data_IF_383862241323
#
_entry.id   IF_383862241323
#
_cell.length_a   1.000
_cell.length_b   1.000
_cell.length_c   1.000
_cell.angle_alpha   90.00
_cell.angle_beta   90.00
_cell.angle_gamma   90.00
#
_symmetry.space_group_name_H-M   'P 1'
#
loop_
_entity.id
_entity.type
_entity.pdbx_description
1 polymer ?
#
# COMPACT_ATOMS: atom_id res chain seq x y z
N UNK A 1 -18.59 3.63 8.44
CA UNK A 1 -19.21 2.56 8.66
C UNK A 1 -18.40 0.92 9.01
N UNK A 2 -17.72 1.03 7.74
CA UNK A 2 -16.96 -0.41 7.60
C UNK A 2 -16.20 -0.52 8.72
N UNK A 3 -15.31 0.42 8.86
CA UNK A 3 -13.97 0.46 10.40
C UNK A 3 -15.03 0.55 11.36
N UNK A 4 -16.26 1.12 11.12
CA UNK A 4 -16.72 0.53 13.02
C UNK A 4 -17.42 -0.74 13.10
N UNK A 5 -17.46 -0.94 12.16
CA UNK A 5 -18.43 -2.65 12.22
C UNK A 5 -16.99 -3.78 12.93
N UNK A 6 -15.91 -3.47 11.93
CA UNK A 6 -14.79 -3.93 11.78
C UNK A 6 -14.52 -3.99 13.53
N UNK A 7 -13.63 -2.37 13.83
CA UNK A 7 -13.15 -2.34 15.16
C UNK A 7 -14.07 -2.47 16.40
N UNK A 8 -15.50 -2.40 16.27
CA UNK A 8 -16.00 -2.50 17.53
C UNK A 8 -16.28 -4.32 17.42
N UNK A 9 -16.61 -5.03 17.13
CA UNK A 9 -16.39 -6.48 16.44
C UNK A 9 -17.87 -6.76 16.80
N UNK A 10 -18.65 -6.11 15.51
CA UNK A 10 -19.85 -6.30 15.62
C UNK A 10 -20.71 -7.51 15.27
N UNK A 11 -21.59 -8.07 15.88
CA UNK A 11 -22.20 -8.86 15.16
C UNK A 11 -23.57 -8.95 14.27
N UNK A 12 -23.48 -8.50 12.81
CA UNK A 12 -24.52 -8.09 12.63
C UNK A 12 -25.38 -9.46 11.72
N UNK A 13 -26.84 -8.91 11.37
CA UNK A 13 -27.79 -9.85 11.07
C UNK A 13 -27.90 -9.61 10.01
N UNK A 14 -28.06 -11.47 9.81
CA UNK A 14 -28.31 -12.27 7.89
C UNK A 14 -29.26 -11.50 7.28
N UNK A 15 -29.11 -11.42 6.50
CA UNK A 15 -30.39 -11.01 5.28
C UNK A 15 -31.25 -11.72 5.03
N UNK A 16 -32.60 -11.86 5.76
CA UNK A 16 -33.53 -12.86 5.79
C UNK A 16 -33.60 -13.63 4.09
N UNK A 17 -34.20 -14.24 3.60
CA UNK A 17 -34.00 -15.57 2.39
C UNK A 17 -35.67 -14.55 2.23
N UNK A 18 -36.53 -14.25 2.59
CA UNK A 18 -37.56 -13.69 1.73
C UNK A 18 -37.43 -12.09 1.06
N UNK A 19 -36.24 -11.73 1.78
CA UNK A 19 -35.52 -10.16 1.53
C UNK A 19 -34.80 -10.55 0.53
N UNK A 20 -34.05 -11.70 0.42
CA UNK A 20 -32.70 -12.00 -0.45
C UNK A 20 -34.77 -12.60 -2.10
N UNK A 21 -34.77 -13.18 -2.00
CA UNK A 21 -35.94 -14.09 -2.96
C UNK A 21 -36.43 -12.39 -3.95
N UNK A 22 -36.55 -10.98 -3.45
CA UNK A 22 -36.68 -10.23 -4.12
C UNK A 22 -35.62 -9.95 -5.17
N UNK A 23 -34.26 -10.34 -5.53
CA UNK A 23 -33.15 -10.12 -6.14
C UNK A 23 -32.62 -11.60 -6.47
N UNK A 24 -33.35 -12.23 -7.65
CA UNK A 24 -33.08 -13.46 -8.03
C UNK A 24 -31.64 -13.28 -8.43
N UNK A 25 -31.26 -12.19 -9.51
CA UNK A 25 -29.88 -12.47 -10.02
C UNK A 25 -28.72 -12.65 -8.85
N UNK A 26 -28.76 -11.81 -8.03
CA UNK A 26 -27.71 -11.08 -7.11
C UNK A 26 -27.85 -12.74 -6.04
N UNK A 27 -28.74 -13.37 -5.72
CA UNK A 27 -28.94 -14.81 -5.26
C UNK A 27 -27.98 -15.87 -6.25
N UNK A 28 -28.42 -15.89 -7.53
CA UNK A 28 -27.70 -16.56 -8.29
C UNK A 28 -26.47 -16.44 -8.39
N UNK A 29 -25.35 -15.07 -8.38
CA UNK A 29 -24.15 -15.14 -8.11
C UNK A 29 -23.79 -15.28 -6.71
N UNK A 30 -24.33 -15.59 -5.78
CA UNK A 30 -23.67 -16.01 -4.46
C UNK A 30 -24.02 -17.52 -4.93
N UNK A 31 -24.83 -17.97 -4.86
CA UNK A 31 -25.27 -19.52 -5.38
C UNK A 31 -23.96 -19.97 -5.89
N UNK A 32 -23.66 -19.42 -6.69
CA UNK A 32 -22.59 -20.20 -7.61
C UNK A 32 -21.36 -19.70 -7.04
N UNK A 33 -21.21 -18.87 -6.34
CA UNK A 33 -19.84 -18.86 -5.18
C UNK A 33 -19.42 -19.97 -4.12
N UNK A 34 -20.92 -20.55 -3.40
CA UNK A 34 -21.34 -22.05 -3.15
C UNK A 34 -20.31 -22.94 -3.42
N UNK A 35 -21.51 -22.98 -4.84
CA UNK A 35 -21.08 -24.26 -5.75
C UNK A 35 -19.76 -24.17 -5.96
N UNK A 36 -19.06 -23.18 -6.13
CA UNK A 36 -17.61 -23.45 -6.19
C UNK A 36 -16.62 -23.13 -4.69
N UNK A 37 -17.30 -23.64 -3.78
CA UNK A 37 -17.45 -24.17 -2.49
C UNK A 37 -16.60 -22.98 -1.75
N UNK A 38 -17.00 -21.58 -2.00
CA UNK A 38 -17.29 -20.55 -0.76
C UNK A 38 -18.56 -20.17 -0.54
N UNK A 39 -18.90 -20.61 1.13
CA UNK A 39 -19.51 -19.62 1.81
C UNK A 39 -19.80 -18.70 1.68
N UNK A 40 -20.97 -18.01 1.56
CA UNK A 40 -21.25 -16.93 1.67
C UNK A 40 -22.14 -16.00 2.56
N UNK A 41 -21.78 -14.94 3.66
CA UNK A 41 -22.71 -14.54 4.32
C UNK A 41 -23.35 -13.20 3.90
N UNK A 42 -24.51 -12.69 3.47
CA UNK A 42 -25.05 -11.69 3.27
C UNK A 42 -26.04 -10.88 4.57
N UNK A 43 -25.04 -9.67 5.14
CA UNK A 43 -25.49 -9.12 6.11
C UNK A 43 -26.04 -7.67 6.18
N UNK A 44 -26.96 -7.52 6.78
CA UNK A 44 -27.30 -5.79 7.08
C UNK A 44 -26.77 -5.06 7.48
N UNK A 45 -25.77 -4.35 7.25
CA UNK A 45 -24.40 -3.51 8.07
C UNK A 45 -25.38 -2.21 8.46
N UNK A 46 -26.65 -1.99 8.03
CA UNK A 46 -27.22 -0.85 8.42
C UNK A 46 -27.68 0.01 10.16
N UNK A 47 -26.79 -1.14 10.83
CA UNK A 47 -26.67 -0.42 12.10
C UNK A 47 -28.37 -0.17 12.76
N UNK A 48 -29.39 -0.50 12.55
CA UNK A 48 -30.62 -0.75 12.79
C UNK A 48 -31.47 -0.33 12.13
N UNK A 49 -31.33 -0.09 10.83
CA UNK A 49 -31.66 0.88 9.58
C UNK A 49 -31.09 2.48 9.41
N UNK A 50 -30.04 2.36 10.43
CA UNK A 50 -29.53 3.83 10.43
C UNK A 50 -28.63 4.19 8.90
N UNK A 51 -27.87 2.99 8.49
CA UNK A 51 -26.98 3.72 7.30
C UNK A 51 -27.04 2.87 6.47
N UNK A 52 -27.18 3.50 4.67
CA UNK A 52 -27.29 2.39 3.59
C UNK A 52 -26.23 1.73 3.28
N UNK A 53 -26.29 0.43 4.00
CA UNK A 53 -24.70 -0.09 4.07
C UNK A 53 -25.16 -1.63 4.04
N UNK A 54 -24.71 -2.54 2.77
CA UNK A 54 -24.47 -3.82 3.39
C UNK A 54 -23.11 -4.46 3.48
N UNK A 55 -22.77 -5.78 3.99
CA UNK A 55 -21.68 -6.18 4.62
C UNK A 55 -22.11 -7.70 3.50
N UNK A 56 -20.97 -8.36 2.77
CA UNK A 56 -20.88 -9.72 2.21
C UNK A 56 -20.02 -9.94 2.51
N UNK A 57 -19.48 -11.59 3.20
CA UNK A 57 -18.36 -12.19 3.90
C UNK A 57 -18.76 -13.49 2.85
N UNK A 58 -17.26 -13.84 2.15
CA UNK A 58 -16.55 -14.84 1.75
C UNK A 58 -15.91 -16.04 2.58
N UNK A 59 -15.85 -17.00 3.05
CA UNK A 59 -15.45 -18.20 3.48
C UNK A 59 -14.92 -18.66 2.40
N UNK A 60 -13.51 -18.74 2.75
CA UNK A 60 -12.55 -20.20 2.15
C UNK A 60 -12.19 -20.71 3.26
N UNK A 61 -12.67 -22.42 2.61
CA UNK A 61 -12.89 -23.63 3.71
C UNK A 61 -11.46 -24.03 3.63
N UNK A 62 -10.65 -24.14 2.48
CA UNK A 62 -9.33 -24.37 1.88
C UNK A 62 -8.28 -24.03 2.75
N UNK A 63 -8.21 -22.61 3.22
CA UNK A 63 -7.27 -22.57 3.73
C UNK A 63 -7.65 -21.36 5.34
N UNK A 64 -9.02 -21.59 5.52
CA UNK A 64 -9.72 -21.08 7.00
C UNK A 64 -9.63 -19.54 6.47
N UNK A 65 -9.77 -18.85 5.70
CA UNK A 65 -9.67 -17.37 5.61
C UNK A 65 -11.41 -17.04 5.56
N UNK A 66 -11.16 -15.36 5.42
CA UNK A 66 -12.59 -15.10 5.11
C UNK A 66 -12.12 -13.77 4.70
N UNK A 67 -13.10 -12.98 3.82
CA UNK A 67 -13.13 -12.00 3.00
C UNK A 67 -14.48 -11.50 3.13
N UNK A 68 -14.42 -9.75 4.19
CA UNK A 68 -15.75 -8.99 4.12
C UNK A 68 -15.69 -8.06 3.13
N UNK A 69 -16.56 -7.78 2.05
CA UNK A 69 -16.51 -6.78 1.21
C UNK A 69 -18.02 -5.87 1.85
N UNK A 70 -18.14 -4.59 1.52
CA UNK A 70 -18.60 -3.63 2.10
C UNK A 70 -19.46 -3.07 1.11
N UNK A 71 -20.50 -2.34 0.85
CA UNK A 71 -21.21 -1.30 -0.19
C UNK A 71 -22.09 -0.68 0.49
N UNK A 72 -22.30 0.38 0.00
CA UNK A 72 -23.41 1.81 0.39
C UNK A 72 -23.91 1.96 -0.77
N UNK A 73 -25.39 2.37 -1.12
CA UNK A 73 -26.05 2.96 -1.49
C UNK A 73 -27.77 3.16 -1.11
N UNK A 74 -28.45 4.27 -1.12
CA UNK A 74 -29.29 4.71 -0.95
C UNK A 74 -30.57 3.51 -0.88
N UNK A 75 -30.13 2.89 -2.25
CA UNK A 75 -31.38 1.74 -2.78
C UNK A 75 -30.50 0.34 -2.15
N UNK A 76 -31.87 -0.76 -1.29
CA UNK A 76 -30.94 -1.61 -1.05
C UNK A 76 -30.76 -2.69 -2.13
N UNK A 77 -31.19 -2.55 -3.03
CA UNK A 77 -30.60 -3.72 -3.93
C UNK A 77 -29.28 -3.19 -4.48
N UNK A 78 -29.16 -2.20 -4.96
CA UNK A 78 -27.90 -1.69 -5.71
C UNK A 78 -26.48 -1.46 -4.57
N UNK A 79 -26.69 -1.89 -3.35
CA UNK A 79 -26.37 -1.50 -2.13
C UNK A 79 -25.78 -2.77 -2.44
N UNK A 80 -26.33 -4.22 -2.14
CA UNK A 80 -26.23 -5.18 -2.40
C UNK A 80 -25.25 -5.82 -2.97
N UNK A 81 -26.25 -5.71 -4.47
CA UNK A 81 -25.57 -5.55 -5.83
C UNK A 81 -23.57 -5.43 -5.88
N UNK A 82 -23.58 -4.17 -5.64
CA UNK A 82 -22.60 -3.46 -5.42
C UNK A 82 -21.29 -4.53 -4.77
N UNK A 83 -21.95 -4.84 -3.31
CA UNK A 83 -21.13 -4.99 -2.38
C UNK A 83 -20.51 -6.49 -3.04
N UNK A 84 -21.88 -7.34 -3.75
CA UNK A 84 -21.24 -8.23 -4.44
C UNK A 84 -20.11 -8.44 -5.30
N UNK A 85 -20.65 -7.80 -6.14
CA UNK A 85 -19.76 -7.54 -7.70
C UNK A 85 -17.87 -7.16 -7.06
N UNK A 86 -17.48 -6.26 -5.61
CA UNK A 86 -16.93 -5.77 -4.99
C UNK A 86 -16.05 -7.02 -4.90
N UNK A 87 -16.71 -7.63 -4.39
CA UNK A 87 -15.87 -9.15 -3.72
C UNK A 87 -15.35 -9.78 -4.61
N UNK A 88 -15.90 -9.58 -6.28
CA UNK A 88 -14.82 -10.32 -7.13
C UNK A 88 -14.08 -9.46 -8.38
N UNK A 89 -14.09 -8.06 -7.91
CA UNK A 89 -13.51 -7.18 -8.81
C UNK A 89 -11.70 -7.45 -8.83
N UNK A 90 -12.14 -7.44 -10.11
CA UNK A 90 -10.37 -8.29 -10.20
C UNK A 90 -9.38 -9.14 -9.86
N UNK A 91 -10.58 -9.32 -9.44
CA UNK A 91 -9.72 -11.68 -9.06
C UNK A 91 -10.47 -12.23 -9.53
N UNK A 92 -9.84 -13.54 -9.79
CA UNK A 92 -10.48 -14.64 -10.01
C UNK A 92 -10.55 -15.76 -9.04
N UNK A 93 -11.36 -16.47 -9.07
CA UNK A 93 -11.58 -17.76 -8.05
C UNK A 93 -10.34 -18.24 -7.47
N UNK A 94 -9.25 -18.27 -7.88
CA UNK A 94 -8.04 -18.82 -7.84
C UNK A 94 -7.06 -17.81 -7.17
N UNK A 95 -7.91 -16.29 -6.54
CA UNK A 95 -6.97 -15.35 -6.42
C UNK A 95 -7.58 -15.13 -4.97
N UNK A 96 -8.06 -15.96 -4.22
CA UNK A 96 -9.09 -16.00 -3.40
C UNK A 96 -8.49 -16.62 -2.07
N UNK A 97 -7.23 -16.37 -2.29
CA UNK A 97 -6.13 -17.57 -1.27
C UNK A 97 -5.34 -16.16 -0.21
N UNK A 98 -5.74 -15.30 -0.39
CA UNK A 98 -4.72 -13.93 -0.39
C UNK A 98 -4.97 -13.15 1.19
N UNK A 99 -6.32 -13.67 1.73
CA UNK A 99 -7.24 -13.73 3.03
C UNK A 99 -6.47 -14.02 4.17
N UNK A 100 -6.85 -12.74 5.06
CA UNK A 100 -6.24 -13.37 6.76
C UNK A 100 -7.42 -14.35 7.17
N UNK A 101 -7.07 -15.54 8.15
CA UNK A 101 -7.93 -16.01 9.03
C UNK A 101 -8.82 -14.91 9.77
N UNK A 102 -10.06 -15.39 10.49
CA UNK A 102 -10.83 -14.48 11.20
C UNK A 102 -10.01 -14.81 12.72
N UNK A 103 -9.92 -13.51 13.55
CA UNK A 103 -9.48 -13.60 14.82
C UNK A 103 -10.54 -13.09 16.01
N UNK A 104 -10.17 -13.73 17.09
CA UNK A 104 -10.95 -13.66 18.19
C UNK A 104 -9.99 -12.60 19.45
N UNK A 105 -8.89 -11.80 18.91
CA UNK A 105 -8.32 -11.03 19.28
C UNK A 105 -8.55 -9.45 19.02
N UNK A 106 -9.64 -9.06 19.97
CA UNK A 106 -10.51 -8.03 19.09
C UNK A 106 -9.59 -6.62 19.68
N UNK A 107 -8.59 -6.67 20.44
CA UNK A 107 -8.05 -5.35 20.00
C UNK A 107 -7.11 -5.59 18.99
N UNK A 108 -6.09 -6.47 18.22
CA UNK A 108 -5.61 -6.20 17.46
C UNK A 108 -6.45 -6.42 16.50
N UNK A 109 -7.59 -6.51 15.91
CA UNK A 109 -8.92 -6.26 15.00
C UNK A 109 -8.98 -4.90 14.96
N UNK A 110 -9.43 -4.44 16.23
CA UNK A 110 -9.42 -3.05 16.37
C UNK A 110 -8.27 -1.57 16.31
N UNK A 111 -7.04 -2.10 15.79
CA UNK A 111 -5.81 -1.49 15.50
C UNK A 111 -6.38 -1.03 14.24
N UNK A 112 -5.54 0.81 14.33
CA UNK A 112 -5.86 1.40 13.23
C UNK A 112 -4.99 1.08 11.63
N UNK A 113 -4.09 0.13 12.18
CA UNK A 113 -3.25 -0.13 11.17
C UNK A 113 -3.92 -1.23 10.43
N UNK A 114 -4.56 -2.60 10.91
CA UNK A 114 -5.97 -3.34 10.56
C UNK A 114 -6.51 -2.34 9.66
N UNK A 115 -7.28 -1.22 10.10
CA UNK A 115 -8.34 -0.62 9.39
C UNK A 115 -7.57 -0.21 7.98
N UNK A 116 -6.75 0.83 8.11
CA UNK A 116 -5.99 1.10 6.65
C UNK A 116 -5.65 -0.54 6.04
N UNK A 117 -5.21 -1.45 6.52
CA UNK A 117 -4.78 -2.23 5.75
C UNK A 117 -6.41 -2.92 4.85
N UNK A 118 -7.16 -2.61 5.47
CA UNK A 118 -8.38 -2.94 5.14
C UNK A 118 -9.10 -2.40 3.94
N UNK A 119 -8.55 -0.71 3.83
CA UNK A 119 -9.05 0.21 3.35
C UNK A 119 -7.81 -0.21 1.69
N UNK A 120 -6.78 -0.74 2.10
CA UNK A 120 -5.62 -0.59 1.02
C UNK A 120 -6.17 -2.04 0.17
N UNK A 121 -6.55 -3.29 0.60
CA UNK A 121 -6.33 -4.32 -0.11
C UNK A 121 -7.79 -5.41 0.46
N UNK A 122 -8.40 -4.86 1.75
CA UNK A 122 -9.56 -5.77 2.34
C UNK A 122 -9.00 -7.03 3.06
N UNK A 123 -7.31 -7.38 2.70
CA UNK A 123 -6.94 -8.36 3.51
C UNK A 123 -6.72 -8.28 5.53
N UNK A 124 -7.02 -7.51 5.62
CA UNK A 124 -6.81 -7.26 7.57
C UNK A 124 -7.77 -8.46 8.26
N UNK A 125 -7.67 -8.20 9.36
CA UNK A 125 -7.94 -9.12 10.00
C UNK A 125 -9.65 -9.08 10.72
N UNK A 126 -10.53 -9.60 10.60
CA UNK A 126 -11.95 -9.73 11.01
C UNK A 126 -12.08 -10.54 11.95
N UNK A 127 -13.10 -9.95 13.43
CA UNK A 127 -13.54 -10.76 14.53
C UNK A 127 -14.59 -12.02 14.20
N UNK A 128 -14.22 -12.89 15.05
CA UNK A 128 -15.20 -14.02 14.93
C UNK A 128 -16.64 -13.78 15.29
N UNK A 129 -16.46 -12.30 16.55
CA UNK A 129 -17.85 -11.99 16.70
C UNK A 129 -19.00 -11.48 14.99
N UNK A 130 -18.50 -11.30 13.91
CA UNK A 130 -19.50 -10.81 13.30
C UNK A 130 -20.30 -12.38 12.80
N UNK A 131 -19.54 -13.35 12.73
CA UNK A 131 -20.61 -14.33 12.70
C UNK A 131 -21.50 -15.42 13.62
N UNK A 132 -22.02 -14.35 14.78
CA UNK A 132 -22.51 -15.13 15.95
C UNK A 132 -23.97 -14.81 15.27
N UNK A 133 -24.79 -16.45 16.09
CA UNK A 133 -25.77 -16.51 15.99
C UNK A 133 -26.67 -15.54 16.13
N UNK A 134 -26.47 -15.23 17.11
CA UNK A 134 -26.97 -13.62 17.86
C UNK A 134 -26.46 -12.32 17.42
N UNK A 135 -26.78 -11.50 16.57
CA UNK A 135 -26.73 -10.43 16.37
C UNK A 135 -27.18 -9.34 17.03
N UNK A 136 -26.01 -7.74 17.24
CA UNK A 136 -26.56 -7.07 17.74
C UNK A 136 -26.95 -6.28 17.95
N UNK A 137 -27.36 -5.97 16.36
CA UNK A 137 -28.92 -5.42 15.83
C UNK A 137 -29.88 -6.42 15.44
N UNK A 138 -30.78 -5.93 15.20
CA UNK A 138 -32.05 -6.23 14.49
C UNK A 138 -31.34 -5.86 13.02
N UNK A 139 -32.41 -7.03 12.33
CA UNK A 139 -32.52 -6.74 10.73
C UNK A 139 -33.50 -5.66 10.50
N UNK A 140 -32.69 -4.55 9.30
CA UNK A 140 -33.70 -3.16 9.09
C UNK A 140 -33.89 -3.84 7.47
N UNK A 141 -35.69 -3.74 6.85
CA UNK A 141 -35.20 -3.86 5.41
C UNK A 141 -35.71 -2.21 5.07
N UNK A 142 -34.27 -1.55 5.13
CA UNK A 142 -34.29 -0.36 4.73
C UNK A 142 -34.39 0.46 3.81
N UNK A 143 -35.16 1.34 3.01
CA UNK A 143 -34.68 1.65 1.83
C UNK A 143 -34.53 3.71 1.93
N UNK A 144 -34.01 4.23 1.52
CA UNK A 144 -33.27 5.60 1.33
C UNK A 144 -33.20 5.92 0.07
N UNK A 145 -33.86 5.41 -1.46
CA UNK A 145 -33.95 5.14 -2.87
C UNK A 145 -35.06 6.82 -2.79
N UNK A 146 -34.96 7.23 -4.36
CA UNK A 146 -35.99 8.11 -4.71
C UNK A 146 -35.12 8.66 -6.32
N UNK A 147 -35.78 9.77 -6.22
CA UNK A 147 -34.89 10.49 -7.16
C UNK A 147 -33.20 11.15 -6.74
N UNK A 148 -32.39 11.05 -7.63
CA UNK A 148 -31.08 11.57 -6.93
C UNK A 148 -31.28 12.76 -5.93
N UNK A 149 -32.15 13.90 -6.09
CA UNK A 149 -32.12 14.72 -5.42
C UNK A 149 -32.79 14.61 -3.94
N UNK A 150 -33.73 13.59 -3.94
CA UNK A 150 -33.93 12.85 -2.82
C UNK A 150 -33.25 12.20 -1.76
N UNK A 151 -32.83 11.40 -2.55
CA UNK A 151 -31.27 10.56 -2.03
C UNK A 151 -30.06 11.39 -1.41
N UNK A 152 -29.65 12.23 -2.17
CA UNK A 152 -28.68 13.39 -1.88
C UNK A 152 -29.79 14.42 -0.24
N UNK A 153 -30.75 14.51 -0.35
CA UNK A 153 -31.31 14.63 0.77
C UNK A 153 -31.75 14.01 2.14
N UNK A 154 -31.78 12.68 1.86
CA UNK A 154 -31.90 11.60 2.64
C UNK A 154 -30.46 11.18 3.50
N UNK A 155 -29.13 11.30 2.59
CA UNK A 155 -27.72 11.07 3.33
C UNK A 155 -27.72 12.03 3.82
N UNK A 156 -28.09 13.32 3.58
CA UNK A 156 -27.42 14.57 4.13
C UNK A 156 -28.29 14.33 5.83
N UNK A 157 -29.70 14.01 5.82
CA UNK A 157 -29.94 14.11 6.74
C UNK A 157 -29.40 13.03 8.37
N UNK A 158 -29.24 11.96 7.42
CA UNK A 158 -27.96 11.00 8.23
C UNK A 158 -26.46 11.91 8.52
N UNK A 159 -26.41 12.56 8.36
CA UNK A 159 -24.90 13.36 8.57
C UNK A 159 -25.60 14.59 9.86
N UNK A 160 -26.38 15.66 9.29
CA UNK A 160 -27.11 16.23 10.17
C UNK A 160 -27.66 15.72 11.59
N UNK A 161 -28.18 13.93 11.36
CA UNK A 161 -28.50 13.70 12.92
C UNK A 161 -27.29 12.79 13.44
N UNK A 162 -25.75 12.95 12.70
CA UNK A 162 -24.99 12.30 13.50
C UNK A 162 -24.23 13.81 13.97
N UNK A 163 -24.58 14.70 13.78
CA UNK A 163 -23.89 16.13 14.12
C UNK A 163 -22.59 16.03 13.45
N UNK A 164 -22.80 15.63 12.37
CA UNK A 164 -21.09 15.58 11.13
C UNK A 164 -21.60 17.09 9.63
N UNK A 165 -20.24 17.89 9.95
CA UNK A 165 -20.42 18.88 9.00
C UNK A 165 -19.87 18.11 7.62
N UNK A 166 -20.36 18.58 6.48
CA UNK A 166 -20.12 17.83 5.30
C UNK A 166 -19.76 18.94 4.00
N UNK A 167 -18.23 18.51 3.49
CA UNK A 167 -17.46 19.93 3.16
C UNK A 167 -17.71 19.04 0.92
N UNK A 168 -18.06 19.53 0.54
CA UNK A 168 -17.98 18.99 -1.22
C UNK A 168 -17.39 20.16 -1.71
N UNK A 169 -16.67 19.73 -2.55
CA UNK A 169 -15.74 20.82 -3.70
C UNK A 169 -16.05 19.79 -4.79
N UNK A 170 -16.71 20.74 -5.93
CA UNK A 170 -17.27 19.99 -6.86
C UNK A 170 -15.86 20.70 -8.14
N UNK A 171 -15.73 19.20 -9.04
CA UNK A 171 -15.13 20.07 -10.36
C UNK A 171 -16.11 19.33 -11.71
N UNK A 172 -15.99 20.22 -12.44
CA UNK A 172 -16.51 20.19 -13.93
C UNK A 172 -15.60 20.43 -14.78
N UNK A 173 -14.48 20.91 -14.49
CA UNK A 173 -13.13 21.16 -15.45
C UNK A 173 -12.83 19.89 -16.56
N UNK A 174 -13.47 18.90 -16.53
CA UNK A 174 -13.25 18.00 -17.62
C UNK A 174 -14.62 17.56 -18.08
N UNK A 175 -15.38 18.03 -18.51
CA UNK A 175 -17.46 18.07 -19.14
C UNK A 175 -17.72 17.06 -18.33
N UNK A 176 -16.99 16.14 -17.31
CA UNK A 176 -17.58 15.37 -16.49
C UNK A 176 -17.78 16.24 -14.94
N UNK A 177 -19.01 15.60 -14.08
CA UNK A 177 -19.28 16.21 -12.91
C UNK A 177 -18.88 15.03 -12.08
N UNK A 178 -17.61 15.80 -10.88
CA UNK A 178 -16.80 14.97 -10.20
C UNK A 178 -17.08 15.71 -8.80
N UNK A 179 -17.15 15.22 -8.18
CA UNK A 179 -16.76 15.92 -6.45
C UNK A 179 -15.64 14.80 -5.77
N UNK A 180 -15.26 15.86 -4.71
CA UNK A 180 -14.82 15.44 -3.35
C UNK A 180 -15.72 15.87 -2.52
N UNK A 181 -16.00 14.86 -1.26
CA UNK A 181 -16.41 14.96 -0.67
C UNK A 181 -15.56 14.76 0.87
N UNK A 182 -15.56 15.69 2.20
CA UNK A 182 -14.54 15.15 3.12
C UNK A 182 -15.94 15.28 4.07
N UNK A 183 -15.73 14.87 5.47
CA UNK A 183 -16.84 14.50 6.24
C UNK A 183 -15.77 13.98 7.85
N UNK A 184 -15.21 14.93 8.52
CA UNK A 184 -14.49 15.11 9.71
C UNK A 184 -14.82 14.07 10.81
N UNK A 185 -14.00 13.19 10.98
CA UNK A 185 -14.35 12.04 12.00
C UNK A 185 -15.78 11.03 11.36
N UNK A 186 -15.74 10.89 10.38
CA UNK A 186 -16.01 9.73 9.54
C UNK A 186 -15.54 9.24 8.16
N UNK A 187 -15.17 10.24 7.27
CA UNK A 187 -14.57 9.86 5.85
C UNK A 187 -13.12 10.02 6.07
N UNK A 188 -12.52 9.77 7.10
CA UNK A 188 -11.14 9.88 7.51
C UNK A 188 -10.83 8.56 7.67
N UNK A 189 -9.44 8.29 6.93
CA UNK A 189 -9.11 6.76 6.47
C UNK A 189 -7.65 6.73 7.52
N UNK A 190 -6.99 7.52 7.52
CA UNK A 190 -5.43 7.44 8.21
C UNK A 190 -6.31 8.91 9.65
N UNK A 191 -5.21 8.46 10.96
CA UNK A 191 -5.42 9.39 11.58
C UNK A 191 -5.37 10.53 12.00
N UNK A 192 -5.30 11.13 12.32
CA UNK A 192 -4.55 12.75 12.32
C UNK A 192 -3.67 13.18 13.14
N UNK A 193 -2.83 12.60 13.86
CA UNK A 193 -1.81 11.77 14.34
C UNK A 193 -0.66 11.46 13.22
N UNK A 194 -1.11 10.94 12.18
CA UNK A 194 -0.43 10.83 10.50
C UNK A 194 0.22 12.08 10.37
N UNK A 195 -0.45 13.54 10.41
CA UNK A 195 0.34 14.54 9.96
C UNK A 195 1.51 14.86 10.36
N UNK A 196 1.83 14.25 11.55
CA UNK A 196 2.83 14.35 12.27
C UNK A 196 4.25 13.01 11.95
N UNK A 197 3.26 12.18 12.39
CA UNK A 197 4.33 10.73 12.34
C UNK A 197 4.73 9.99 11.30
N UNK A 198 3.71 10.23 10.16
CA UNK A 198 3.39 9.41 8.95
C UNK A 198 3.38 10.85 7.69
N UNK A 199 4.04 12.05 7.80
CA UNK A 199 3.91 13.03 6.86
C UNK A 199 4.31 12.57 5.38
N UNK A 200 3.46 11.91 4.54
CA UNK A 200 4.08 12.12 2.99
C UNK A 200 5.06 12.77 2.52
N UNK A 201 4.79 14.18 2.83
CA UNK A 201 5.53 15.31 2.51
C UNK A 201 7.19 15.34 3.48
N UNK A 202 7.30 14.41 4.39
CA UNK A 202 8.77 14.48 5.34
C UNK A 202 9.73 14.02 4.19
N UNK A 203 10.26 13.84 3.52
CA UNK A 203 11.05 13.50 2.94
C UNK A 203 11.41 14.07 1.36
N UNK A 204 10.56 15.63 1.61
CA UNK A 204 10.30 16.55 0.56
C UNK A 204 11.79 17.80 0.63
N UNK A 205 12.77 17.81 2.31
CA UNK A 205 14.24 18.06 2.08
C UNK A 205 14.99 16.96 1.59
N UNK A 206 15.02 15.50 1.88
CA UNK A 206 15.92 14.57 1.42
C UNK A 206 15.67 14.42 -0.08
N UNK A 207 15.03 15.43 -1.24
CA UNK A 207 14.37 15.00 -2.77
C UNK A 207 16.09 15.24 -3.38
N UNK A 208 16.69 16.48 -3.15
CA UNK A 208 17.39 16.95 -3.48
C UNK A 208 19.02 16.19 -3.28
N UNK A 209 19.65 16.08 -2.02
CA UNK A 209 20.52 15.52 -2.13
C UNK A 209 20.90 13.94 -2.37
N UNK A 210 18.94 12.95 -2.31
CA UNK A 210 19.24 11.68 -2.25
C UNK A 210 19.37 11.42 -4.07
N UNK A 211 19.14 12.36 -4.81
CA UNK A 211 18.74 12.23 -6.22
C UNK A 211 20.04 12.62 -6.84
N UNK A 212 21.11 13.26 -6.34
CA UNK A 212 22.50 13.50 -6.66
C UNK A 212 23.37 12.70 -5.71
N UNK A 213 22.89 12.14 -4.79
CA UNK A 213 23.98 11.07 -4.12
C UNK A 213 24.71 10.16 -5.30
N UNK A 214 24.01 9.48 -6.25
CA UNK A 214 24.60 8.18 -6.99
C UNK A 214 25.85 9.17 -8.21
N UNK A 215 26.20 10.68 -8.20
CA UNK A 215 26.88 11.54 -9.09
C UNK A 215 28.46 11.08 -8.27
N UNK A 216 28.41 10.79 -7.01
CA UNK A 216 29.42 10.50 -6.00
C UNK A 216 30.51 11.24 -5.78
N UNK A 217 29.72 12.57 -5.30
CA UNK A 217 30.71 13.70 -5.52
C UNK A 217 30.73 14.61 -4.29
N UNK A 218 30.67 13.78 -3.12
CA UNK A 218 30.58 14.71 -1.68
C UNK A 218 31.75 14.17 -0.86
N UNK A 219 31.72 14.47 0.17
CA UNK A 219 32.99 14.07 0.62
C UNK A 219 32.34 12.67 1.79
N UNK A 220 33.29 12.50 2.21
CA UNK A 220 32.87 11.74 4.18
C UNK A 220 31.60 12.55 4.91
N UNK A 221 31.79 13.28 5.13
CA UNK A 221 31.54 14.30 6.04
C UNK A 221 30.00 14.30 6.07
N UNK A 222 29.43 14.88 4.52
CA UNK A 222 28.78 14.81 4.03
C UNK A 222 27.52 13.02 3.78
N UNK A 223 28.07 12.18 3.76
CA UNK A 223 27.73 10.89 3.89
C UNK A 223 27.40 10.54 5.59
N UNK A 224 28.13 10.81 6.40
CA UNK A 224 28.46 10.63 7.30
C UNK A 224 27.05 11.57 7.97
N UNK A 225 27.06 12.25 7.80
CA UNK A 225 25.43 13.57 8.34
C UNK A 225 24.23 12.80 7.68
N UNK A 226 24.15 12.20 6.40
CA UNK A 226 23.43 11.73 6.20
C UNK A 226 22.52 10.32 6.50
N UNK A 227 23.55 9.83 7.19
CA UNK A 227 23.36 8.47 7.98
C UNK A 227 23.27 8.64 9.17
N UNK A 228 23.27 9.87 10.16
CA UNK A 228 23.00 10.25 11.51
C UNK A 228 21.74 11.04 11.13
N UNK A 229 21.37 11.64 9.77
CA UNK A 229 20.05 12.29 10.09
C UNK A 229 19.35 11.38 9.38
N UNK A 230 19.53 10.05 8.91
CA UNK A 230 18.20 9.22 8.50
C UNK A 230 18.10 8.11 9.71
N UNK A 231 19.22 8.49 10.98
CA UNK A 231 18.68 7.56 12.61
C UNK A 231 18.06 8.76 13.35
N UNK A 232 18.15 9.61 13.04
CA UNK A 232 17.96 10.95 14.13
C UNK A 232 16.39 11.13 13.60
N UNK A 233 15.61 10.57 12.66
CA UNK A 233 14.61 11.18 12.24
C UNK A 233 13.80 10.12 12.23
N UNK A 234 14.53 9.11 12.96
CA UNK A 234 13.76 7.76 13.09
C UNK A 234 12.90 6.78 11.58
N UNK A 235 13.53 7.52 10.53
CA UNK A 235 13.19 7.03 9.19
C UNK A 235 13.04 5.70 9.36
N UNK A 236 12.06 4.69 9.20
CA UNK A 236 12.19 3.07 9.17
C UNK A 236 13.10 2.59 8.09
N UNK A 237 13.92 1.84 8.22
CA UNK A 237 14.64 1.34 7.08
C UNK A 237 14.08 0.58 6.13
N UNK A 238 12.79 0.17 6.62
CA UNK A 238 11.67 -0.69 5.49
C UNK A 238 11.44 0.57 4.41
N UNK A 239 11.13 1.52 4.45
CA UNK A 239 10.71 2.90 4.20
C UNK A 239 11.31 3.11 2.57
N UNK A 240 10.26 2.60 1.57
CA UNK A 240 10.84 2.89 -0.30
C UNK A 240 11.35 4.46 -0.40
N UNK A 241 12.64 4.42 -0.74
CA UNK A 241 13.12 5.98 -1.07
C UNK A 241 12.43 6.43 -1.96
N UNK A 242 12.11 5.64 -3.31
CA UNK A 242 11.17 6.37 -3.98
C UNK A 242 9.94 6.81 -4.17
N UNK A 243 9.05 6.38 -2.49
CA UNK A 243 8.06 6.68 -2.40
C UNK A 243 8.17 7.90 -1.05
N UNK A 244 9.21 7.86 -0.48
CA UNK A 244 9.51 8.86 0.51
C UNK A 244 10.19 10.40 0.18
N UNK A 245 10.48 10.05 -1.11
CA UNK A 245 10.56 11.89 -1.88
C UNK A 245 9.85 11.81 -3.00
N UNK A 246 9.07 11.23 -3.61
CA UNK A 246 8.01 10.99 -4.32
C UNK A 246 7.98 11.21 -6.13
N UNK A 247 8.72 9.76 -5.77
CA UNK A 247 9.49 9.70 -7.30
C UNK A 247 8.46 8.61 -8.20
N UNK A 248 9.19 8.61 -9.49
CA UNK A 248 8.21 7.59 -9.74
C UNK A 248 9.55 7.31 -10.42
N UNK A 249 10.19 5.83 -10.17
CA UNK A 249 11.17 5.67 -10.02
C UNK A 249 11.65 5.03 -12.00
N UNK A 250 12.65 5.15 -12.45
CA UNK A 250 13.17 4.55 -14.07
C UNK A 250 12.73 3.40 -14.14
N UNK A 251 12.46 2.22 -14.94
CA UNK A 251 12.35 1.22 -14.89
C UNK A 251 13.52 0.51 -15.19
N UNK A 252 13.78 -0.60 -14.46
CA UNK A 252 15.48 -1.60 -14.59
C UNK A 252 16.33 -0.77 -13.68
N UNK A 253 15.86 0.39 -13.07
CA UNK A 253 16.57 0.67 -11.90
C UNK A 253 16.41 0.51 -10.62
N UNK A 254 17.86 0.23 -9.70
CA UNK A 254 17.32 0.07 -8.33
C UNK A 254 16.79 1.06 -7.76
N UNK A 255 16.17 2.58 -8.00
CA UNK A 255 15.17 3.08 -7.59
C UNK A 255 14.17 2.60 -7.31
N UNK A 256 13.96 1.37 -7.97
CA UNK A 256 12.53 0.77 -7.97
C UNK A 256 12.00 0.19 -6.83
N UNK A 257 13.38 -0.12 -6.32
CA UNK A 257 13.50 -1.76 -5.05
C UNK A 257 14.35 -0.65 -4.03
N UNK A 258 14.52 0.00 -4.23
CA UNK A 258 16.04 1.04 -3.15
C UNK A 258 14.67 1.33 -1.93
N UNK A 259 15.15 0.67 -0.66
CA UNK A 259 15.17 0.88 1.03
C UNK A 259 15.98 1.96 1.49
N UNK A 260 15.69 2.08 2.90
CA UNK A 260 16.54 3.31 3.44
C UNK A 260 17.16 2.59 4.07
N UNK A 261 17.30 1.17 4.52
CA UNK A 261 18.80 0.05 5.03
C UNK A 261 19.35 -0.22 3.68
N UNK A 262 18.83 -0.28 2.46
CA UNK A 262 19.93 -0.43 1.55
C UNK A 262 20.82 0.77 0.85
N UNK A 263 19.98 1.92 1.13
CA UNK A 263 20.74 3.14 0.74
C UNK A 263 21.71 2.96 1.69
N UNK A 264 21.40 2.81 3.18
CA UNK A 264 22.51 2.67 4.28
C UNK A 264 23.36 1.85 3.84
N UNK A 265 23.71 0.68 3.82
CA UNK A 265 24.63 0.15 2.55
C UNK A 265 25.77 0.84 1.85
N UNK A 266 24.73 1.08 1.16
CA UNK A 266 25.25 2.29 -0.32
C UNK A 266 25.95 3.19 0.53
N UNK A 267 25.70 4.24 1.76
CA UNK A 267 26.24 5.13 2.32
C UNK A 267 27.76 4.81 2.93
N UNK A 268 27.71 4.09 4.12
CA UNK A 268 28.55 2.85 4.60
C UNK A 268 29.66 2.78 3.45
N UNK A 269 29.63 2.05 2.30
CA UNK A 269 30.64 1.59 1.27
C UNK A 269 30.98 3.18 1.08
N UNK A 270 30.15 4.28 0.53
CA UNK A 270 30.92 5.68 0.64
C UNK A 270 32.09 5.92 1.57
N UNK A 271 31.93 5.36 2.82
CA UNK A 271 32.39 6.01 4.14
C UNK A 271 33.77 4.54 3.73
N UNK A 272 33.78 3.63 3.32
CA UNK A 272 34.74 2.59 3.59
C UNK A 272 34.50 1.81 5.11
N UNK A 273 33.32 1.68 5.25
CA UNK A 273 32.94 1.15 6.32
C UNK A 273 32.05 -0.66 6.48
N UNK A 274 33.16 -0.75 6.26
CA UNK A 274 33.09 -2.21 5.57
C UNK A 274 31.78 -3.17 6.53
N UNK A 275 32.02 -3.01 8.07
CA UNK A 275 31.63 -3.92 9.07
C UNK A 275 29.71 -3.58 8.62
N UNK A 276 29.82 -2.27 8.85
CA UNK A 276 28.35 -1.52 8.64
C UNK A 276 27.90 -1.87 7.44
N UNK A 277 28.21 -1.75 6.56
CA UNK A 277 28.30 -1.84 4.71
C UNK A 277 27.54 -3.37 4.18
N UNK A 278 27.95 -4.28 5.26
CA UNK A 278 28.11 -5.84 5.72
C UNK A 278 26.53 -5.91 5.55
N UNK A 279 26.58 -5.39 7.01
CA UNK A 279 25.45 -5.95 7.72
C UNK A 279 24.15 -5.38 7.01
N UNK A 280 23.81 -4.23 6.51
CA UNK A 280 23.26 -3.82 5.43
C UNK A 280 23.07 -4.65 4.29
N UNK A 281 23.74 -4.77 3.85
CA UNK A 281 23.92 -5.49 2.00
C UNK A 281 22.80 -6.71 3.00
N UNK A 282 23.47 -7.96 3.91
CA UNK A 282 23.08 -9.03 4.20
C UNK A 282 21.56 -8.17 4.24
N UNK A 283 20.64 -7.29 5.06
CA UNK A 283 19.53 -7.13 5.43
C UNK A 283 19.25 -6.96 4.40
N UNK A 284 19.46 -5.94 2.99
CA UNK A 284 19.05 -5.67 1.73
C UNK A 284 18.33 -6.81 1.25
N UNK A 285 19.25 -8.00 0.81
CA UNK A 285 19.04 -9.16 0.71
C UNK A 285 17.94 -10.23 1.16
N UNK A 286 17.79 -10.12 2.01
CA UNK A 286 16.90 -10.57 3.11
C UNK A 286 15.46 -10.04 2.83
N UNK A 287 14.95 -8.58 3.04
CA UNK A 287 14.28 -7.68 3.16
C UNK A 287 13.61 -8.10 1.63
N UNK A 288 14.81 -7.33 0.57
CA UNK A 288 14.49 -7.71 -0.95
C UNK A 288 13.98 -8.89 -1.93
N UNK A 289 14.03 -10.05 -0.85
CA UNK A 289 13.92 -11.17 -1.56
C UNK A 289 13.01 -11.59 -2.42
N UNK A 290 11.79 -10.97 -2.24
CA UNK A 290 10.44 -11.29 -2.70
C UNK A 290 10.70 -10.46 -3.94
N UNK A 291 11.32 -9.31 -4.16
CA UNK A 291 10.72 -8.31 -5.47
C UNK A 291 12.36 -7.85 -6.00
N UNK A 292 13.49 -8.59 -5.91
CA UNK A 292 14.69 -8.40 -6.64
C UNK A 292 14.74 -9.60 -7.75
N UNK A 293 14.95 -9.42 -9.14
CA UNK A 293 14.97 -10.45 -10.18
C UNK A 293 16.26 -11.07 -9.78
N UNK A 294 17.12 -12.00 -10.98
CA UNK A 294 18.24 -12.42 -10.57
C UNK A 294 19.24 -11.75 -10.49
N UNK A 295 19.47 -10.28 -11.46
CA UNK A 295 20.40 -9.87 -11.26
C UNK A 295 21.13 -9.14 -10.44
N UNK A 296 19.74 -8.04 -9.44
CA UNK A 296 19.82 -7.36 -8.35
C UNK A 296 20.47 -8.51 -7.26
N UNK A 297 19.85 -9.59 -7.30
CA UNK A 297 19.91 -10.63 -6.01
C UNK A 297 21.74 -11.06 -5.83
N UNK A 298 21.74 -11.28 -7.39
CA UNK A 298 23.32 -11.70 -7.90
C UNK A 298 24.52 -10.92 -7.73
N UNK A 299 24.42 -9.27 -7.61
CA UNK A 299 24.94 -8.64 -7.42
C UNK A 299 25.10 -8.21 -6.33
N UNK A 300 23.91 -8.58 -5.06
CA UNK A 300 23.95 -8.28 -3.23
C UNK A 300 25.25 -9.94 -2.82
N UNK A 301 25.17 -10.90 -3.60
CA UNK A 301 25.45 -12.00 -3.17
C UNK A 301 27.15 -11.86 -3.67
N UNK A 302 27.60 -11.40 -4.40
CA UNK A 302 28.55 -10.61 -4.82
C UNK A 302 29.20 -9.55 -4.22
N UNK A 303 28.53 -8.66 -3.69
CA UNK A 303 28.95 -7.74 -2.45
C UNK A 303 29.38 -8.24 -1.58
N UNK A 304 28.29 -8.99 -0.66
CA UNK A 304 28.34 -9.59 0.39
C UNK A 304 29.79 -10.29 0.53
N UNK A 305 30.00 -11.40 -0.39
CA UNK A 305 31.18 -12.12 -0.43
C UNK A 305 32.63 -11.37 -0.55
N UNK A 306 32.25 -10.34 -1.37
CA UNK A 306 33.36 -9.49 -1.53
C UNK A 306 33.87 -8.83 -0.29
N UNK A 307 33.28 -8.38 0.35
CA UNK A 307 33.34 -6.96 1.87
C UNK A 307 33.81 -8.02 2.77
N UNK A 308 32.69 -9.07 2.89
CA UNK A 308 33.73 -10.74 3.72
C UNK A 308 35.03 -11.21 3.63
N UNK A 309 34.88 -10.80 1.97
CA UNK A 309 36.76 -11.33 2.00
C UNK A 309 37.52 -10.58 2.41
N UNK A 310 37.36 -9.22 2.22
CA UNK A 310 38.01 -7.93 2.37
C UNK A 310 38.49 -7.80 3.89
N UNK A 311 37.32 -7.74 4.56
CA UNK A 311 37.58 -7.96 6.51
C UNK A 311 38.05 -8.62 6.79
N UNK A 312 38.68 -10.36 6.34
CA UNK A 312 39.21 -11.38 6.19
C UNK A 312 40.75 -11.15 6.22
N UNK A 313 41.56 -11.17 7.46
CA UNK A 313 42.85 -10.92 7.16
C UNK A 313 43.72 -12.32 6.91
N UNK A 314 43.64 -12.97 6.82
CA UNK A 314 44.31 -14.43 6.67
C UNK A 314 44.31 -14.63 5.14
N UNK A 315 43.03 -13.97 4.07
CA UNK A 315 42.80 -14.61 2.26
C UNK A 315 43.60 -12.79 1.59
N UNK A 316 43.94 -13.47 0.78
CA UNK A 316 44.53 -12.32 -0.46
C UNK A 316 43.52 -12.36 -1.41
N UNK A 317 42.76 -10.95 -1.34
CA UNK A 317 41.39 -10.67 -1.92
C UNK A 317 41.69 -11.20 -3.60
N UNK A 318 42.41 -11.10 -4.37
CA UNK A 318 42.99 -11.23 -5.80
C UNK A 318 43.15 -12.84 -6.01
N UNK A 319 43.33 -13.55 -5.02
CA UNK A 319 43.13 -14.98 -5.51
C UNK A 319 41.72 -15.45 -6.13
N UNK A 320 40.42 -14.74 -5.58
CA UNK A 320 39.33 -15.20 -5.18
C UNK A 320 38.39 -14.36 -6.47
N UNK A 321 39.21 -13.41 -6.94
CA UNK A 321 38.74 -13.08 -7.93
C UNK A 321 38.07 -14.08 -9.53
N UNK A 322 38.77 -14.68 -9.49
CA UNK A 322 38.26 -15.58 -10.50
C UNK A 322 37.57 -16.14 -10.73
N UNK A 323 36.80 -16.72 -9.40
CA UNK A 323 35.85 -17.94 -9.04
C UNK A 323 34.90 -17.19 -8.70
N UNK A 324 34.82 -15.84 -8.60
CA UNK A 324 33.61 -14.84 -7.89
C UNK A 324 33.35 -14.39 -9.73
N UNK A 325 33.78 -14.86 -10.76
CA UNK A 325 33.58 -13.97 -12.09
C UNK A 325 32.66 -15.27 -12.40
N UNK A 326 33.15 -16.22 -11.87
CA UNK A 326 32.35 -17.67 -12.64
C UNK A 326 31.03 -18.07 -11.81
N UNK A 327 31.27 -17.42 -10.37
CA UNK A 327 29.96 -17.84 -9.66
C UNK A 327 28.67 -16.23 -10.10
N UNK A 328 29.26 -15.56 -9.79
CA UNK A 328 28.24 -14.65 -9.91
C UNK A 328 28.15 -13.40 -11.23
N UNK A 329 28.97 -13.91 -12.23
CA UNK A 329 28.93 -13.38 -13.20
C UNK A 329 30.50 -12.05 -13.41
N UNK A 330 30.95 -11.25 -14.46
CA UNK A 330 31.87 -10.67 -14.70
C UNK A 330 31.86 -9.20 -14.33
N UNK A 331 30.36 -8.73 -14.57
CA UNK A 331 29.72 -7.21 -14.73
C UNK A 331 29.51 -7.22 -12.86
N UNK A 332 28.79 -7.92 -12.38
CA UNK A 332 28.50 -7.77 -11.30
C UNK A 332 29.62 -7.77 -9.66
N UNK A 333 30.69 -8.73 -10.49
CA UNK A 333 31.60 -8.78 -9.53
C UNK A 333 32.33 -7.36 -9.86
N UNK A 334 32.83 -7.28 -11.00
CA UNK A 334 33.30 -5.98 -11.56
C UNK A 334 32.77 -4.85 -10.82
N UNK A 335 31.28 -4.55 -10.39
CA UNK A 335 30.97 -3.28 -9.81
C UNK A 335 31.31 -3.69 -8.36
N UNK A 336 30.74 -4.70 -7.78
CA UNK A 336 30.58 -5.00 -6.41
C UNK A 336 32.52 -4.64 -6.01
N UNK A 337 33.28 -5.10 -6.87
CA UNK A 337 34.92 -4.94 -6.31
C UNK A 337 35.15 -3.41 -6.13
N UNK A 338 35.03 -2.69 -7.28
CA UNK A 338 35.78 -1.52 -7.56
C UNK A 338 34.63 -0.36 -6.26
N UNK A 339 33.10 -0.94 -6.18
CA UNK A 339 32.89 -0.44 -4.94
C UNK A 339 33.65 -0.50 -3.35
N UNK A 340 34.25 -1.81 -3.46
CA UNK A 340 35.04 -2.44 -2.29
C UNK A 340 36.03 -1.65 -1.87
N UNK A 341 36.82 -1.77 -2.87
CA UNK A 341 38.42 -1.70 -3.00
C UNK A 341 38.73 -1.42 -4.00
N UNK A 342 38.29 -0.96 -5.13
CA UNK A 342 39.34 0.36 -6.37
C UNK A 342 38.37 1.54 -6.64
N UNK A 343 37.98 1.83 -5.28
CA UNK A 343 37.45 3.31 -5.49
C UNK A 343 36.09 3.33 -6.29
N UNK A 344 35.38 2.77 -6.79
CA UNK A 344 34.13 2.94 -7.67
C UNK A 344 33.35 3.60 -7.20
N UNK A 345 31.87 4.06 -7.51
CA UNK A 345 31.01 4.23 -7.37
C UNK A 345 30.19 3.30 -6.52
N UNK A 346 29.27 3.30 -4.54
CA UNK A 346 28.70 2.71 -4.61
C UNK A 346 27.80 2.27 -4.59
N UNK A 347 26.97 3.59 -5.26
CA UNK A 347 25.27 3.64 -5.44
C UNK A 347 24.98 3.01 -7.09
N UNK A 348 25.13 1.27 -6.77
CA UNK A 348 24.52 0.72 -7.48
C UNK A 348 23.51 0.56 -8.43
N UNK A 349 23.11 0.89 -9.94
CA UNK A 349 22.34 0.81 -10.78
C UNK A 349 20.88 1.78 -10.11
N UNK A 350 21.67 3.20 -10.18
CA UNK A 350 21.33 4.46 -9.14
C UNK A 350 21.44 5.47 -10.21
N UNK A 351 20.62 5.90 -11.13
CA UNK A 351 20.61 7.24 -12.20
C UNK A 351 20.52 8.14 -11.22
N UNK A 352 21.64 9.29 -11.69
CA UNK A 352 21.75 10.29 -10.60
C UNK A 352 20.83 11.16 -11.16
N UNK A 353 20.19 11.90 -10.77
CA UNK A 353 18.97 13.32 -11.22
C UNK A 353 19.19 14.64 -10.70
N UNK A 354 18.26 15.40 -10.96
CA UNK A 354 18.04 16.29 -10.34
C UNK A 354 16.18 16.71 -9.65
N UNK A 355 15.83 17.69 -9.28
CA UNK A 355 14.30 17.87 -9.12
C UNK A 355 13.56 17.83 -10.56
N UNK A 356 14.03 18.31 -11.66
CA UNK A 356 13.58 18.23 -12.98
C UNK A 356 13.09 16.91 -13.40
N UNK A 357 13.70 15.87 -12.75
CA UNK A 357 13.88 14.51 -13.33
C UNK A 357 13.67 13.95 -14.33
N UNK A 358 14.71 14.99 -15.37
CA UNK A 358 14.57 14.93 -17.09
C UNK A 358 15.20 13.41 -17.52
N UNK A 359 15.60 13.34 -17.46
CA UNK A 359 16.18 11.34 -17.30
C UNK A 359 14.98 10.11 -16.64
N UNK A 360 14.12 10.66 -15.79
CA UNK A 360 13.06 9.49 -15.59
C UNK A 360 11.83 9.21 -15.96
N UNK A 361 12.37 8.64 -17.18
CA UNK A 361 11.06 8.77 -18.69
C UNK A 361 9.64 8.39 -18.05
N UNK A 362 9.11 7.66 -16.65
CA UNK A 362 8.15 7.25 -16.40
C UNK A 362 7.94 8.33 -15.52
N UNK A 363 8.39 9.39 -14.88
CA UNK A 363 7.85 10.04 -14.06
C UNK A 363 7.80 11.58 -15.29
N UNK A 364 8.75 11.44 -16.13
CA UNK A 364 7.48 12.13 -17.26
C UNK A 364 6.50 12.42 -17.84
N UNK A 365 6.61 10.58 -18.14
CA UNK A 365 4.92 10.57 -19.01
C UNK A 365 3.47 11.19 -17.67
N UNK A 366 3.95 10.43 -16.41
CA UNK A 366 2.90 11.17 -15.18
C UNK A 366 2.92 12.87 -15.36
N UNK A 367 4.30 13.61 -15.34
CA UNK A 367 4.45 14.97 -15.40
C UNK A 367 3.48 15.61 -17.04
N UNK A 368 3.96 14.80 -18.18
CA UNK A 368 3.12 14.48 -19.18
C UNK A 368 2.06 14.42 -19.21
N UNK A 369 1.11 13.61 -18.10
CA UNK A 369 -0.33 13.51 -18.33
C UNK A 369 -0.98 14.77 -17.63
N UNK A 370 -0.41 15.15 -16.61
CA UNK A 370 -0.64 16.20 -15.42
C UNK A 370 -0.82 17.60 -16.10
N UNK A 371 0.23 17.67 -16.94
CA UNK A 371 -0.21 18.79 -17.77
C UNK A 371 -1.02 19.36 -18.84
N UNK A 372 -1.52 17.77 -19.13
CA UNK A 372 -3.19 17.68 -20.38
C UNK A 372 -3.99 18.42 -18.93
N UNK A 373 -4.23 17.94 -17.69
CA UNK A 373 -5.05 18.24 -16.22
C UNK A 373 -4.87 19.71 -16.74
N UNK A 374 -3.70 20.03 -16.09
CA UNK A 374 -3.30 21.88 -16.04
C UNK A 374 -3.80 22.96 -16.97
N UNK A 375 -4.07 22.31 -18.32
CA UNK A 375 -4.63 22.63 -19.64
C UNK A 375 -5.90 22.99 -19.21
N UNK A 376 -6.90 21.82 -19.22
CA UNK A 376 -7.98 22.03 -18.97
C UNK A 376 -8.56 23.07 -17.76
N UNK A 377 -7.73 23.09 -16.66
CA UNK A 377 -8.19 23.79 -15.89
C UNK A 377 -8.53 25.25 -15.90
N UNK A 378 -6.83 25.41 -16.59
CA UNK A 378 -6.86 26.42 -17.17
C UNK A 378 -8.07 27.09 -17.75
N UNK A 379 -8.24 26.02 -19.07
CA UNK A 379 -9.30 26.99 -19.70
C UNK A 379 -10.84 26.68 -19.31
N UNK A 380 -11.14 25.81 -18.25
CA UNK A 380 -12.20 26.18 -17.51
C UNK A 380 -12.15 27.41 -16.54
N UNK A 381 -10.83 27.99 -16.02
CA UNK A 381 -11.11 28.96 -15.46
C UNK A 381 -11.66 30.65 -16.34
N UNK A 382 -11.06 30.14 -17.42
CA UNK A 382 -11.47 31.34 -18.14
C UNK A 382 -12.97 31.71 -18.81
#
# INVERSE_FOLDING_TARGET
MKNKIIAEAISLPEIPKSVMDRYPSIQASIAKLEEEGFPIYAFDASLGGKYPVICVVLLNPNNGTCFASFGAHPNFQVALERTVTELLQGRSLKDLDVFSPPSFNNDDVAEHANLETHFIDSSGLISWDLFKETPDYEFADWDFSGTTQEEYNNLMAIFRADEKEVYVMDYNHLDVYACRIIVPGMSDIYPADDLIYANNNMGMDWREILLDLPNWHHDAETYQELLEELDGQDIDDATRVREFIGIVAPKNSSWTTLRVGELKSMLHLALGELEQALDWANWTLNMNSSVFTTEPVNYYRALISIIELHLDQNREPAQYRSVFEKMYGKDAVKQAWAAVSEGGNPFYNLPASDENLENFNEHQALLGAYGKLQKAKRAHQK
#
